data_IF_388224687165
#
_entry.id   IF_388224687165
#
_cell.length_a   1.000
_cell.length_b   1.000
_cell.length_c   1.000
_cell.angle_alpha   90.00
_cell.angle_beta   90.00
_cell.angle_gamma   90.00
#
_symmetry.space_group_name_H-M   'P 1'
#
loop_
_entity.id
_entity.type
_entity.pdbx_description
1 polymer ?
#
# COMPACT_ATOMS: atom_id res chain seq x y z
N UNK A 1 -13.89 20.82 0.09
CA UNK A 1 -12.60 21.24 1.12
C UNK A 1 -12.25 22.29 0.52
N UNK A 2 -11.41 22.64 1.55
CA UNK A 2 -10.25 24.16 1.21
C UNK A 2 -8.60 23.38 0.99
N UNK A 3 -8.31 24.38 -0.10
CA UNK A 3 -6.97 23.84 -0.37
C UNK A 3 -6.06 24.17 0.95
N UNK A 4 -6.11 25.69 0.91
CA UNK A 4 -5.47 26.13 2.28
C UNK A 4 -5.05 25.09 3.42
N UNK A 5 -6.35 24.36 4.21
CA UNK A 5 -6.51 23.67 5.18
C UNK A 5 -5.58 22.32 4.96
N UNK A 6 -4.72 22.38 3.45
CA UNK A 6 -4.15 20.92 2.89
C UNK A 6 -2.75 21.16 3.57
N UNK A 7 -1.61 19.95 4.61
CA UNK A 7 -0.65 20.30 4.78
C UNK A 7 0.20 19.50 4.22
N UNK A 8 1.28 19.11 3.92
CA UNK A 8 2.38 18.29 3.25
C UNK A 8 3.55 18.15 4.31
N UNK A 9 3.73 16.93 4.82
CA UNK A 9 4.95 17.06 5.33
C UNK A 9 5.63 15.96 4.91
N UNK A 10 7.45 16.53 4.46
CA UNK A 10 8.05 15.61 3.70
C UNK A 10 8.44 14.54 4.51
N UNK A 11 8.93 13.52 4.29
CA UNK A 11 8.89 11.93 4.86
C UNK A 11 9.98 11.25 5.19
N UNK A 12 11.01 11.66 3.55
CA UNK A 12 11.99 11.13 3.66
C UNK A 12 11.67 10.09 2.42
N UNK A 13 10.77 10.17 1.72
CA UNK A 13 10.29 8.32 0.99
C UNK A 13 10.48 8.77 -0.40
N UNK A 14 11.40 9.62 -0.86
CA UNK A 14 11.49 9.99 -2.34
C UNK A 14 11.77 8.79 -3.30
N UNK A 15 12.70 8.00 -2.11
CA UNK A 15 13.37 7.00 -3.09
C UNK A 15 12.35 5.90 -3.99
N UNK A 16 12.49 5.83 -5.17
CA UNK A 16 11.37 4.64 -6.15
C UNK A 16 12.40 3.86 -6.86
N UNK A 17 12.16 2.48 -6.54
CA UNK A 17 12.35 1.08 -6.94
C UNK A 17 12.18 0.80 -8.08
N UNK A 18 12.79 0.88 -9.11
CA UNK A 18 12.51 0.50 -10.84
C UNK A 18 11.93 -1.07 -10.71
N UNK A 19 12.83 -1.41 -10.11
CA UNK A 19 13.08 -2.93 -9.63
C UNK A 19 12.18 -4.31 -9.25
N UNK A 20 11.46 -3.42 -8.46
CA UNK A 20 10.22 -3.78 -7.44
C UNK A 20 9.15 -4.58 -8.38
N UNK A 21 8.92 -6.01 -7.86
CA UNK A 21 8.24 -7.16 -8.62
C UNK A 21 6.62 -6.94 -7.95
N UNK A 22 6.88 -6.06 -6.52
CA UNK A 22 5.73 -5.82 -6.17
C UNK A 22 4.97 -4.62 -5.40
N UNK A 23 4.29 -3.43 -5.57
CA UNK A 23 3.99 -2.35 -5.27
C UNK A 23 3.13 -2.53 -4.08
N UNK A 24 3.33 -1.84 -3.01
CA UNK A 24 2.44 -1.93 -2.00
C UNK A 24 1.99 -0.56 -1.76
N UNK A 25 0.74 0.38 -2.32
CA UNK A 25 0.45 1.22 -1.88
C UNK A 25 -0.70 1.30 -0.65
N UNK A 26 -0.55 2.40 0.32
CA UNK A 26 -1.33 3.09 0.89
C UNK A 26 -1.65 4.56 0.39
N UNK A 27 -2.47 5.23 1.53
CA UNK A 27 -3.14 5.87 1.28
C UNK A 27 -2.76 7.72 1.38
N UNK A 28 -1.49 7.76 2.80
CA UNK A 28 -0.45 8.71 2.70
C UNK A 28 0.34 8.25 3.69
N UNK A 29 1.45 8.68 4.32
CA UNK A 29 2.33 7.88 5.37
C UNK A 29 2.15 8.72 6.26
N UNK A 30 1.46 7.71 7.71
CA UNK A 30 1.34 7.87 8.54
C UNK A 30 2.07 8.80 9.61
N UNK A 31 1.88 9.15 10.58
CA UNK A 31 2.09 10.05 11.87
C UNK A 31 3.95 9.53 12.24
N UNK A 32 3.80 7.81 12.89
CA UNK A 32 4.79 7.02 12.97
C UNK A 32 5.71 7.24 12.27
N UNK A 33 5.68 7.50 10.81
CA UNK A 33 6.65 7.85 9.58
C UNK A 33 7.60 8.83 9.85
N UNK A 34 6.66 10.04 10.10
CA UNK A 34 7.39 11.42 10.17
C UNK A 34 8.90 11.41 11.15
N UNK A 35 8.53 10.58 12.81
CA UNK A 35 8.91 10.81 13.84
C UNK A 35 10.37 9.95 13.99
N UNK A 36 10.93 8.93 13.07
CA UNK A 36 12.02 8.52 12.83
C UNK A 36 13.40 9.75 12.90
N UNK A 37 14.21 9.23 13.33
CA UNK A 37 16.00 9.86 13.49
C UNK A 37 15.86 9.72 11.58
N UNK A 38 16.71 10.77 10.79
CA UNK A 38 16.78 10.67 9.12
C UNK A 38 18.65 10.99 9.07
N UNK A 39 18.67 11.47 10.14
CA UNK A 39 20.38 11.88 9.85
C UNK A 39 21.33 10.76 9.45
N UNK A 40 22.22 11.49 8.55
CA UNK A 40 22.83 10.54 7.71
C UNK A 40 22.23 9.33 6.85
N UNK A 41 20.73 9.06 6.64
CA UNK A 41 20.50 8.15 5.93
C UNK A 41 19.66 8.47 4.60
N UNK A 42 20.41 7.61 3.36
CA UNK A 42 19.64 8.01 2.23
C UNK A 42 17.79 8.02 1.80
N UNK A 43 17.52 8.50 1.23
CA UNK A 43 15.86 8.33 1.02
C UNK A 43 15.28 6.55 0.92
N UNK A 44 16.62 5.68 0.33
CA UNK A 44 16.27 4.34 0.31
C UNK A 44 16.26 3.61 1.72
N UNK A 45 17.08 3.76 2.55
CA UNK A 45 17.33 3.30 3.93
C UNK A 45 16.03 3.81 4.73
N UNK A 46 15.48 5.22 4.42
CA UNK A 46 15.08 5.85 5.82
C UNK A 46 13.17 5.41 5.14
N UNK A 47 13.21 4.58 3.51
CA UNK A 47 11.99 4.15 2.89
C UNK A 47 12.25 2.46 3.88
N UNK A 48 13.03 1.75 3.48
CA UNK A 48 12.97 0.60 3.99
C UNK A 48 12.80 0.31 5.31
N UNK A 49 13.24 1.63 6.29
CA UNK A 49 13.20 1.09 8.14
C UNK A 49 11.60 1.47 8.49
N UNK A 50 10.98 2.67 7.73
CA UNK A 50 9.95 3.85 8.16
C UNK A 50 8.53 3.27 7.23
N UNK A 51 8.58 2.68 5.84
CA UNK A 51 7.34 2.27 5.30
C UNK A 51 6.50 1.39 6.31
N UNK A 52 5.49 1.22 6.34
CA UNK A 52 4.44 0.89 7.13
C UNK A 52 4.81 0.57 8.55
N UNK A 53 6.05 0.95 9.34
CA UNK A 53 6.01 0.64 10.19
C UNK A 53 5.47 1.13 11.70
N UNK A 54 5.57 0.61 12.77
CA UNK A 54 4.93 0.35 14.23
C UNK A 54 3.82 -0.48 13.81
N UNK A 55 2.53 -1.11 14.58
CA UNK A 55 1.70 -2.03 14.48
C UNK A 55 1.32 -2.46 13.01
N UNK A 56 1.25 -2.10 12.24
CA UNK A 56 1.10 -1.95 10.42
C UNK A 56 1.74 -3.01 9.72
N UNK A 57 3.24 -2.96 10.31
CA UNK A 57 4.13 -3.99 9.12
C UNK A 57 4.01 -5.00 9.73
N UNK A 58 3.91 -5.74 11.12
CA UNK A 58 3.71 -6.86 11.57
C UNK A 58 2.10 -7.36 10.67
N UNK A 59 0.96 -6.92 10.96
CA UNK A 59 -0.45 -7.19 10.25
C UNK A 59 -0.39 -7.42 8.73
N UNK A 60 0.57 -6.30 7.80
CA UNK A 60 1.07 -6.27 6.00
C UNK A 60 1.72 -7.41 5.91
N UNK A 61 2.71 -7.63 6.88
CA UNK A 61 3.54 -8.85 6.57
C UNK A 61 2.91 -10.58 6.92
N UNK A 62 1.87 -10.39 7.76
CA UNK A 62 0.70 -11.97 7.96
C UNK A 62 0.08 -11.62 6.61
N UNK A 63 -0.65 -10.83 6.09
CA UNK A 63 -1.43 -10.83 5.04
C UNK A 63 -0.95 -11.05 3.60
N UNK A 64 0.35 -10.35 3.47
CA UNK A 64 0.77 -10.85 2.41
C UNK A 64 1.30 -12.12 1.93
N UNK A 65 1.93 -12.99 3.12
CA UNK A 65 2.32 -14.09 3.01
C UNK A 65 1.04 -14.95 3.14
N UNK A 66 0.05 -14.74 3.45
CA UNK A 66 -1.16 -15.64 3.55
C UNK A 66 -2.15 -15.60 2.52
N UNK A 67 -1.98 -14.71 1.51
CA UNK A 67 -2.37 -14.82 0.12
C UNK A 67 -0.87 -15.21 -0.78
N UNK A 68 0.17 -15.59 -0.12
CA UNK A 68 0.82 -16.14 -0.78
C UNK A 68 2.12 -15.19 -1.98
N UNK A 69 2.43 -13.86 -1.11
CA UNK A 69 3.06 -13.16 -1.67
C UNK A 69 4.27 -13.21 -2.05
N UNK A 70 4.86 -13.50 -0.67
CA UNK A 70 5.95 -14.35 -0.66
C UNK A 70 6.28 -15.66 -1.78
N UNK A 71 5.63 -16.79 -1.27
CA UNK A 71 5.92 -17.53 -2.72
C UNK A 71 5.82 -17.27 -4.36
N UNK A 72 5.06 -16.07 -4.68
CA UNK A 72 5.02 -15.25 -5.49
C UNK A 72 6.89 -14.52 -6.25
N UNK A 73 7.27 -13.90 -4.91
CA UNK A 73 7.98 -13.54 -4.69
C UNK A 73 9.86 -14.50 -4.55
N UNK A 74 9.67 -16.02 -4.18
CA UNK A 74 10.19 -16.74 -4.05
C UNK A 74 11.03 -16.50 -2.88
N UNK A 75 10.42 -16.04 -1.77
CA UNK A 75 11.34 -15.72 -0.42
C UNK A 75 10.44 -16.62 0.80
N UNK A 76 11.06 -16.69 1.89
CA UNK A 76 10.34 -17.14 2.77
C UNK A 76 9.37 -16.36 3.73
N UNK A 77 9.57 -15.36 3.61
CA UNK A 77 8.30 -14.14 4.36
C UNK A 77 8.66 -13.07 3.94
N UNK A 78 7.16 -12.50 3.65
CA UNK A 78 7.16 -10.87 3.71
C UNK A 78 8.43 -10.04 4.66
N UNK A 79 8.21 -11.04 5.22
CA UNK A 79 9.37 -9.65 6.07
C UNK A 79 11.01 -9.44 5.58
N UNK A 80 11.47 -10.16 5.08
CA UNK A 80 12.19 -10.05 4.22
C UNK A 80 12.52 -8.55 3.29
N UNK A 81 11.62 -8.40 2.95
CA UNK A 81 11.26 -7.00 2.22
C UNK A 81 11.36 -5.64 3.15
N UNK A 82 11.29 -6.04 4.00
CA UNK A 82 12.08 -4.68 4.81
C UNK A 82 13.51 -4.94 5.48
N UNK A 83 14.02 -5.43 4.55
CA UNK A 83 15.72 -5.92 4.71
C UNK A 83 16.64 -6.43 3.26
N UNK A 84 16.61 -7.71 3.48
CA UNK A 84 17.23 -7.87 2.63
C UNK A 84 17.11 -8.50 1.20
N UNK A 85 15.38 -8.48 1.09
CA UNK A 85 14.95 -8.24 0.09
C UNK A 85 13.62 -7.13 -0.76
N UNK A 86 14.18 -5.70 0.06
CA UNK A 86 13.86 -4.62 0.06
C UNK A 86 13.70 -4.41 -1.54
N UNK A 87 14.62 -4.69 -2.69
CA UNK A 87 14.85 -4.05 -4.44
C UNK A 87 13.98 -5.04 -4.49
N UNK A 88 13.05 -6.21 -4.25
CA UNK A 88 11.89 -7.00 -4.69
C UNK A 88 10.90 -6.41 -4.33
N UNK A 89 10.71 -5.17 -3.44
CA UNK A 89 8.90 -4.49 -3.28
C UNK A 89 9.60 -3.04 -3.66
N UNK A 90 7.91 -2.04 -3.90
CA UNK A 90 8.44 -0.81 -3.70
C UNK A 90 7.29 -0.74 -2.68
N UNK A 91 7.43 0.29 -1.86
CA UNK A 91 6.60 0.64 -0.92
C UNK A 91 5.92 2.02 -0.70
N UNK A 92 4.85 2.57 -1.20
CA UNK A 92 4.23 4.16 -1.53
C UNK A 92 3.29 4.30 -1.12
N UNK A 93 2.88 5.26 -1.06
CA UNK A 93 1.06 6.08 -0.83
C UNK A 93 0.74 6.76 -2.25
N UNK A 94 -0.59 6.45 -2.60
CA UNK A 94 -1.24 7.80 -3.19
C UNK A 94 -0.97 9.37 -3.20
N UNK A 95 -0.57 9.49 -2.13
CA UNK A 95 0.02 11.07 -1.75
C UNK A 95 1.08 10.52 -1.31
N UNK A 96 2.61 11.47 -1.55
CA UNK A 96 3.50 10.54 -1.31
C UNK A 96 4.20 11.22 -0.45
N UNK A 97 3.70 12.45 0.29
CA UNK A 97 4.08 12.84 1.54
C UNK A 97 3.09 12.83 2.63
N UNK A 98 3.14 12.85 3.92
CA UNK A 98 2.01 12.79 4.77
C UNK A 98 1.35 14.20 4.72
N UNK A 99 0.21 13.95 4.42
CA UNK A 99 -0.76 14.64 3.92
C UNK A 99 -2.01 14.95 5.72
N UNK A 100 -2.28 16.29 5.83
CA UNK A 100 -3.11 16.54 6.76
C UNK A 100 -4.35 17.44 6.06
N UNK A 101 -5.48 17.75 6.17
CA UNK A 101 -6.66 18.16 6.59
C UNK A 101 -6.46 18.96 7.59
N UNK A 102 -7.00 20.34 8.18
CA UNK A 102 -7.21 20.77 9.61
C UNK A 102 -6.66 19.42 10.69
N UNK A 103 -4.75 19.37 10.52
CA UNK A 103 -4.60 18.85 11.89
C UNK A 103 -5.03 17.39 11.25
N UNK A 104 -5.76 16.93 10.95
CA UNK A 104 -6.12 15.69 10.88
C UNK A 104 -5.56 14.70 9.66
N UNK A 105 -4.74 13.53 9.91
CA UNK A 105 -4.80 12.81 8.47
C UNK A 105 -5.79 12.43 7.53
N UNK A 106 -5.00 12.91 6.38
CA UNK A 106 -6.08 11.88 5.13
C UNK A 106 -6.25 10.96 5.22
N UNK A 107 -7.32 10.41 5.13
CA UNK A 107 -7.73 9.25 4.98
C UNK A 107 -8.96 9.05 3.78
N UNK A 108 -9.35 9.74 3.32
CA UNK A 108 -10.15 9.75 2.05
C UNK A 108 -9.87 9.85 0.40
N UNK A 109 -9.30 8.74 0.29
CA UNK A 109 -8.77 8.64 -1.29
C UNK A 109 -9.69 9.20 -2.18
N UNK A 110 -11.06 9.18 -2.10
CA UNK A 110 -12.04 9.69 -3.04
C UNK A 110 -12.54 11.33 -3.22
N UNK A 111 -11.57 11.96 -1.88
CA UNK A 111 -11.74 13.42 -1.96
C UNK A 111 -10.17 13.65 -3.01
N UNK A 112 -9.13 13.18 -2.92
CA UNK A 112 -8.27 13.25 -4.00
C UNK A 112 -8.68 14.11 -5.72
N UNK A 113 -9.70 13.76 -5.84
CA UNK A 113 -9.99 14.09 -7.14
C UNK A 113 -10.93 15.29 -6.94
N UNK A 114 -10.95 15.73 -5.50
CA UNK A 114 -12.16 17.18 -5.20
C UNK A 114 -11.34 18.61 -4.80
N UNK A 115 -9.98 18.07 -4.98
CA UNK A 115 -9.55 19.03 -4.62
C UNK A 115 -8.10 19.19 -5.64
N UNK A 116 -7.65 20.59 -6.07
CA UNK A 116 -6.58 20.55 -7.44
C UNK A 116 -5.57 20.55 -6.45
N UNK A 117 -5.09 20.85 -5.11
CA UNK A 117 -3.54 20.58 -4.44
C UNK A 117 -3.91 19.56 -4.24
N UNK A 118 -4.44 18.16 -4.12
CA UNK A 118 -4.22 16.72 -3.78
C UNK A 118 -3.97 16.54 -5.30
N UNK A 119 -4.77 16.87 -6.12
CA UNK A 119 -4.73 16.10 -7.48
C UNK A 119 -3.64 16.08 -7.91
N UNK A 120 -2.91 17.60 -7.70
CA UNK A 120 -1.48 17.97 -8.45
C UNK A 120 -0.51 16.54 -7.79
N UNK A 121 -0.57 16.55 -6.22
CA UNK A 121 0.45 16.08 -5.47
C UNK A 121 0.34 14.66 -5.99
N UNK A 122 -1.03 14.04 -6.24
CA UNK A 122 -1.43 12.69 -6.58
C UNK A 122 -0.40 12.31 -8.27
N UNK A 123 -0.55 13.00 -9.02
CA UNK A 123 -0.42 13.03 -10.17
C UNK A 123 0.94 13.28 -10.16
N UNK A 124 1.62 14.22 -9.87
CA UNK A 124 2.93 14.63 -9.65
C UNK A 124 3.86 13.25 -8.78
N UNK A 125 3.56 13.19 -8.09
CA UNK A 125 3.63 11.83 -6.97
C UNK A 125 3.11 10.52 -7.82
N UNK A 126 2.28 9.61 -6.87
CA UNK A 126 2.45 8.56 -7.15
C UNK A 126 1.94 8.10 -8.84
N UNK A 127 1.09 8.67 -9.35
CA UNK A 127 0.75 8.40 -10.77
C UNK A 127 1.81 8.21 -11.75
N UNK A 128 2.56 10.03 -11.65
CA UNK A 128 3.57 9.78 -12.43
C UNK A 128 4.72 8.37 -12.30
N UNK A 129 4.63 8.33 -11.17
CA UNK A 129 5.80 6.99 -10.69
C UNK A 129 5.70 6.25 -11.22
N UNK A 130 4.11 5.34 -11.49
CA UNK A 130 3.32 4.40 -11.75
C UNK A 130 4.41 3.81 -13.40
N UNK A 131 4.50 5.00 -13.73
CA UNK A 131 5.31 4.68 -14.81
C UNK A 131 6.98 3.92 -14.70
N UNK A 132 7.48 3.95 -14.10
CA UNK A 132 8.63 3.45 -13.38
C UNK A 132 8.77 2.58 -13.14
N UNK A 133 7.23 1.48 -12.69
CA UNK A 133 7.12 -0.10 -12.16
C UNK A 133 7.02 -0.48 -13.18
N UNK A 134 7.68 -1.09 -14.35
CA UNK A 134 7.81 -1.57 -15.57
C UNK A 134 8.02 -3.22 -15.11
N UNK A 135 8.91 -3.34 -14.01
CA UNK A 135 9.00 -4.99 -13.62
C UNK A 135 7.89 -5.10 -12.69
N UNK A 136 6.87 -4.26 -12.26
CA UNK A 136 6.11 -4.96 -11.37
C UNK A 136 5.09 -5.72 -12.19
N UNK A 137 4.50 -6.96 -11.29
CA UNK A 137 3.65 -8.03 -11.27
C UNK A 137 2.59 -7.90 -10.68
N UNK A 138 1.94 -7.31 -9.82
CA UNK A 138 1.78 -7.42 -8.60
C UNK A 138 1.54 -5.32 -8.15
N UNK A 139 0.67 -5.17 -7.91
CA UNK A 139 -0.16 -4.19 -6.84
C UNK A 139 -1.10 -4.79 -5.79
N UNK A 140 -0.51 -3.94 -4.69
CA UNK A 140 -1.18 -4.64 -3.80
C UNK A 140 -1.28 -3.39 -2.48
N UNK A 141 -3.20 -2.99 -2.76
CA UNK A 141 -3.82 -1.78 -2.54
C UNK A 141 -4.09 -1.83 -0.94
N UNK A 142 -3.75 -1.19 -0.01
CA UNK A 142 -4.18 -0.86 1.85
C UNK A 142 -5.11 0.04 2.16
N UNK A 143 -6.37 -1.59 1.35
CA UNK A 143 -7.58 -0.34 1.95
C UNK A 143 -8.72 -0.76 0.07
N UNK A 144 -9.78 -0.88 0.54
CA UNK A 144 -10.67 -0.54 -0.89
C UNK A 144 -10.46 0.41 -1.34
N UNK A 145 -10.52 1.53 -0.74
CA UNK A 145 -10.84 2.87 -1.30
C UNK A 145 -9.44 3.28 -2.13
N UNK A 146 -8.11 2.94 -1.92
CA UNK A 146 -6.94 3.25 -2.60
C UNK A 146 -6.97 1.83 -3.62
N UNK A 147 -7.44 0.63 -3.39
CA UNK A 147 -7.73 -0.30 -4.37
C UNK A 147 -8.38 0.34 -5.77
N UNK A 148 -9.39 0.56 -5.72
CA UNK A 148 -10.10 1.42 -6.10
C UNK A 148 -9.37 2.18 -7.37
N UNK A 149 -8.65 3.10 -6.43
CA UNK A 149 -7.98 4.13 -7.57
C UNK A 149 -6.57 3.37 -8.11
N UNK A 150 -6.11 2.14 -7.73
CA UNK A 150 -5.03 1.77 -8.59
C UNK A 150 -5.98 0.77 -9.57
N UNK A 151 -6.67 0.30 -9.74
CA UNK A 151 -7.62 0.00 -10.58
C UNK A 151 -7.80 0.51 -11.49
N UNK A 152 -8.31 2.32 -11.27
CA UNK A 152 -8.61 2.82 -12.14
C UNK A 152 -7.18 3.12 -13.29
N UNK A 153 -6.28 3.75 -12.21
CA UNK A 153 -4.77 3.47 -13.38
C UNK A 153 -4.59 2.38 -14.09
N UNK A 154 -4.89 0.86 -13.75
CA UNK A 154 -4.90 0.16 -14.38
C UNK A 154 -5.65 -0.35 -15.70
N UNK A 155 -7.32 0.38 -15.33
CA UNK A 155 -8.17 0.54 -16.67
C UNK A 155 -7.61 1.80 -17.89
N UNK A 156 -6.98 2.61 -17.44
CA UNK A 156 -6.44 4.09 -18.05
C UNK A 156 -5.04 3.78 -18.91
N UNK A 157 -4.92 2.00 -18.58
CA UNK A 157 -3.28 1.32 -19.32
C UNK A 157 -2.01 1.99 -18.71
N UNK A 158 -2.10 3.07 -17.63
CA UNK A 158 -0.71 3.51 -16.43
C UNK A 158 -0.70 2.24 -16.27
N UNK A 159 -1.03 1.00 -15.62
CA UNK A 159 -0.26 0.04 -14.79
C UNK A 159 -0.59 -0.94 -15.54
N UNK A 160 -0.13 -2.00 -16.16
CA UNK A 160 -0.38 -3.33 -16.54
C UNK A 160 0.00 -4.38 -15.76
N UNK A 161 0.18 -4.45 -14.48
CA UNK A 161 0.41 -5.00 -13.31
C UNK A 161 -0.92 -5.68 -13.08
N UNK A 162 -1.04 -6.80 -11.88
CA UNK A 162 -1.97 -7.21 -11.59
C UNK A 162 -2.66 -6.59 -10.83
N UNK A 163 -4.05 -6.21 -9.76
CA UNK A 163 -4.50 -5.42 -8.71
C UNK A 163 -5.33 -6.19 -7.46
N UNK A 164 -4.25 -6.45 -6.31
CA UNK A 164 -5.45 -6.78 -5.40
C UNK A 164 -5.46 -5.93 -4.08
N UNK A 165 -6.50 -5.77 -3.41
CA UNK A 165 -6.49 -4.90 -2.77
C UNK A 165 -6.71 -6.10 -1.20
N UNK A 166 -5.74 -5.86 0.07
CA UNK A 166 -6.09 -5.83 1.19
C UNK A 166 -6.52 -5.09 2.33
N UNK A 167 -7.56 -5.40 3.58
CA UNK A 167 -7.55 -4.39 4.46
C UNK A 167 -6.76 -3.78 4.88
N UNK A 168 -6.77 -2.44 5.47
CA UNK A 168 -5.59 -1.48 5.48
C UNK A 168 -5.15 -1.98 7.06
N UNK A 169 -3.39 -1.95 7.23
CA UNK A 169 -3.08 -2.89 7.74
C UNK A 169 -2.79 -1.89 9.67
N UNK A 170 -3.83 -1.17 9.45
CA UNK A 170 -4.19 -0.45 10.82
C UNK A 170 -4.86 -1.20 11.91
N UNK A 171 -4.10 -0.96 13.43
CA UNK A 171 -4.70 -1.67 14.40
C UNK A 171 -6.47 -1.71 14.86
N UNK A 172 -7.19 -0.37 13.62
CA UNK A 172 -8.24 0.28 13.52
C UNK A 172 -9.14 -0.95 12.99
N UNK A 173 -8.21 -1.40 12.16
CA UNK A 173 -9.33 -2.62 11.24
C UNK A 173 -8.59 -3.96 11.92
N UNK A 174 -8.89 -4.56 13.12
CA UNK A 174 -7.80 -5.47 13.43
C UNK A 174 -9.11 -6.75 13.34
N UNK A 175 -10.32 -6.24 13.49
CA UNK A 175 -11.48 -7.29 12.92
C UNK A 175 -11.42 -7.67 11.65
N UNK A 176 -11.58 -7.21 10.77
CA UNK A 176 -11.27 -6.82 9.21
C UNK A 176 -9.96 -8.22 8.79
N UNK A 177 -8.84 -7.68 9.69
CA UNK A 177 -7.75 -8.52 9.78
C UNK A 177 -7.88 -10.06 9.79
N UNK A 178 -8.42 -9.88 10.80
CA UNK A 178 -8.90 -11.53 11.87
C UNK A 178 -9.79 -12.18 10.63
N UNK A 179 -10.78 -11.75 10.01
CA UNK A 179 -11.35 -11.56 8.95
C UNK A 179 -10.62 -12.67 8.09
N UNK A 180 -9.39 -11.66 7.42
CA UNK A 180 -8.72 -12.12 6.15
C UNK A 180 -8.26 -13.32 6.75
N UNK A 181 -7.56 -12.99 7.75
CA UNK A 181 -6.60 -14.06 7.81
C UNK A 181 -7.49 -15.74 8.42
N UNK A 182 -8.09 -15.50 8.44
CA UNK A 182 -9.55 -17.13 9.08
C UNK A 182 -9.83 -17.99 8.13
N UNK A 183 -10.34 -17.18 6.66
CA UNK A 183 -10.46 -18.15 5.48
C UNK A 183 -11.48 -18.49 5.50
N UNK A 184 -12.23 -19.43 5.43
CA UNK A 184 -13.64 -19.89 4.79
C UNK A 184 -14.35 -19.83 6.55
N UNK A 185 -13.78 -19.80 8.18
CA UNK A 185 -14.60 -20.75 8.84
C UNK A 185 -15.52 -19.79 9.46
N UNK A 186 -16.73 -20.38 9.77
CA UNK A 186 -18.24 -19.31 9.53
C UNK A 186 -18.89 -18.64 10.42
N UNK A 187 -18.35 -17.64 10.94
CA UNK A 187 -18.61 -16.63 11.44
C UNK A 187 -19.53 -15.33 11.04
N UNK A 188 -20.79 -15.15 11.21
CA UNK A 188 -21.72 -14.90 10.61
C UNK A 188 -21.71 -13.10 10.54
N UNK A 189 -20.72 -11.96 10.30
CA UNK A 189 -20.78 -10.79 10.20
C UNK A 189 -20.33 -10.29 8.79
N UNK A 190 -21.38 -9.66 8.30
CA UNK A 190 -21.16 -9.52 6.58
C UNK A 190 -19.75 -8.78 6.70
N UNK A 191 -19.46 -7.68 7.59
CA UNK A 191 -17.97 -7.02 7.85
C UNK A 191 -16.93 -8.35 7.35
N UNK A 192 -17.22 -9.17 8.10
CA UNK A 192 -16.42 -10.61 7.96
C UNK A 192 -16.28 -11.51 6.74
N UNK A 193 -17.64 -11.17 6.33
CA UNK A 193 -17.56 -11.79 4.56
C UNK A 193 -17.12 -10.91 3.48
N UNK A 194 -16.51 -9.43 3.64
CA UNK A 194 -15.98 -8.53 2.56
C UNK A 194 -15.07 -9.22 2.68
N UNK A 195 -14.41 -8.80 3.74
CA UNK A 195 -12.56 -9.61 4.52
C UNK A 195 -12.30 -10.99 3.74
N UNK A 196 -13.05 -11.77 3.83
CA UNK A 196 -12.57 -13.21 3.39
C UNK A 196 -12.92 -13.20 2.01
N UNK A 197 -14.14 -12.75 1.61
CA UNK A 197 -14.06 -12.66 -0.53
C UNK A 197 -12.74 -12.10 -0.94
N UNK A 198 -12.24 -10.46 0.00
CA UNK A 198 -11.18 -9.84 -0.49
C UNK A 198 -9.81 -11.10 -0.18
N UNK A 199 -9.92 -11.94 0.72
CA UNK A 199 -8.65 -12.75 0.85
C UNK A 199 -8.75 -13.70 -0.44
N UNK A 200 -10.13 -14.47 -0.71
CA UNK A 200 -10.42 -15.78 -1.71
C UNK A 200 -9.64 -14.90 -2.86
N UNK A 201 -9.85 -13.81 -3.38
CA UNK A 201 -9.90 -13.07 -4.82
C UNK A 201 -8.48 -12.76 -5.36
N UNK A 202 -7.44 -11.96 -3.96
CA UNK A 202 -6.50 -12.05 -3.75
C UNK A 202 -5.51 -13.13 -4.04
N UNK A 203 -5.69 -14.43 -3.33
CA UNK A 203 -5.16 -15.75 -3.91
C UNK A 203 -5.39 -16.46 -4.87
N UNK A 204 -6.22 -15.91 -5.31
CA UNK A 204 -6.87 -16.62 -7.17
C UNK A 204 -5.87 -15.92 -8.26
N UNK A 205 -5.65 -14.39 -7.81
CA UNK A 205 -5.01 -13.81 -8.35
C UNK A 205 -3.41 -13.76 -8.21
N UNK A 206 -3.12 -13.94 -6.96
CA UNK A 206 -1.71 -14.01 -6.70
C UNK A 206 -0.93 -15.57 -7.28
N UNK A 207 -1.94 -16.60 -7.02
CA UNK A 207 -1.87 -18.04 -8.13
C UNK A 207 -1.65 -18.04 -9.66
N UNK A 208 -2.50 -17.04 -10.22
CA UNK A 208 -2.51 -16.85 -11.95
C UNK A 208 -1.19 -16.30 -11.67
N UNK A 209 -0.76 -15.44 -11.03
CA UNK A 209 0.72 -14.75 -11.38
C UNK A 209 1.89 -16.00 -11.83
N UNK A 210 1.60 -16.70 -10.42
CA UNK A 210 2.51 -17.62 -9.94
C UNK A 210 2.70 -18.92 -10.93
N UNK A 211 2.01 -19.05 -11.78
CA UNK A 211 1.46 -20.37 -13.14
C UNK A 211 1.84 -19.52 -14.60
N UNK A 212 1.60 -18.32 -14.49
CA UNK A 212 2.58 -17.65 -16.15
C UNK A 212 3.78 -17.83 -15.92
#
# INVERSE_FOLDING_TARGET
MNDDEIEFRKTGFEYVNPTARVVIVGITPGVSQLANDRSGKSSREIKRENAFAGRMRPNLIRMLDYVGVNRLLGIESCASLWGCDFDKVEMTSLLKEATFVRDKMFNSPALIAKSAKLTAAFNEGFKRDCVSYKNAILFVACGNAVGSVVAELKSEGIISAEVISIPHPSGANAGRIAAFLKGDDASVDTTCRVAREQARMAMRVVNSIAER
#
